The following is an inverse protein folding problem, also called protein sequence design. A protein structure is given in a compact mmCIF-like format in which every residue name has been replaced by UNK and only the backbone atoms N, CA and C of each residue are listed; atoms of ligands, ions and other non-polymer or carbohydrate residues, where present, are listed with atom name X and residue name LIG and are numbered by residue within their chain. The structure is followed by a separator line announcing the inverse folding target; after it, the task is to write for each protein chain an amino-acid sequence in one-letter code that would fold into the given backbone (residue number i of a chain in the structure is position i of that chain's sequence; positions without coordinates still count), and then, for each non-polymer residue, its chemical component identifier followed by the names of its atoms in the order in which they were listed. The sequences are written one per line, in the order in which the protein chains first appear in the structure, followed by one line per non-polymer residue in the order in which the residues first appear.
data_IF_036053591379
#
_entry.id   IF_036053591379
#
_cell.length_a   1.000
_cell.length_b   1.000
_cell.length_c   1.000
_cell.angle_alpha   90.00
_cell.angle_beta   90.00
_cell.angle_gamma   90.00
#
_symmetry.space_group_name_H-M   'P 1'
#
loop_
_entity.id
_entity.type
_entity.pdbx_description
1 polymer ?
#
# COMPACT_ATOMS: atom_id res chain seq x y z
N UNK A 1 -3.85 -2.54 2.94
CA UNK A 1 -4.14 -2.09 4.50
C UNK A 1 -5.42 -1.04 4.91
N UNK A 2 -5.17 -0.15 4.12
CA UNK A 2 -5.81 0.85 4.61
C UNK A 2 -7.76 0.89 4.87
N UNK A 3 -7.60 0.23 2.99
CA UNK A 3 -9.26 -0.36 2.99
C UNK A 3 -10.02 -1.00 4.14
N UNK A 4 -8.88 -2.33 4.56
CA UNK A 4 -9.29 -3.06 5.53
C UNK A 4 -10.12 -1.90 6.72
N UNK A 5 -8.91 -1.53 7.24
CA UNK A 5 -9.35 -0.71 8.84
C UNK A 5 -10.35 0.19 8.28
N UNK A 6 -10.46 1.22 7.25
CA UNK A 6 -11.30 1.98 7.12
C UNK A 6 -12.75 1.64 7.00
N UNK A 7 -12.71 -0.10 6.50
CA UNK A 7 -14.33 -1.01 6.53
C UNK A 7 -14.61 -1.22 7.81
N UNK A 8 -13.66 -1.75 8.72
CA UNK A 8 -13.77 -2.03 9.76
C UNK A 8 -14.75 -1.06 10.79
N UNK A 9 -13.40 0.34 10.16
CA UNK A 9 -14.34 1.90 11.29
C UNK A 9 -15.82 2.22 10.44
N UNK A 10 -15.96 1.85 9.74
CA UNK A 10 -17.51 2.50 8.81
C UNK A 10 -18.35 0.90 9.53
N UNK A 11 -18.24 0.51 9.70
CA UNK A 11 -18.92 -1.14 10.49
C UNK A 11 -19.07 -1.02 11.67
N UNK A 12 -18.33 -0.26 12.54
CA UNK A 12 -18.29 -0.10 14.03
C UNK A 12 -17.39 -1.07 14.67
N UNK A 13 -16.46 -2.24 13.81
CA UNK A 13 -15.89 -3.12 14.16
C UNK A 13 -14.33 -2.69 14.54
N UNK A 14 -13.74 -1.39 14.40
CA UNK A 14 -12.62 -1.64 14.64
C UNK A 14 -12.72 -0.83 16.14
N UNK A 15 -11.32 -0.91 16.91
CA UNK A 15 -10.62 -0.67 18.13
C UNK A 15 -10.70 0.64 18.46
N UNK A 16 -11.01 1.07 19.53
CA UNK A 16 -10.94 2.34 19.71
C UNK A 16 -9.67 3.03 19.81
N UNK A 17 -8.49 1.88 20.05
CA UNK A 17 -7.08 2.20 19.80
C UNK A 17 -6.71 2.23 18.95
N UNK A 18 -7.37 2.09 17.89
CA UNK A 18 -7.31 1.88 16.18
C UNK A 18 -7.35 3.20 15.31
N UNK A 19 -8.70 3.27 16.30
CA UNK A 19 -8.80 4.66 15.41
C UNK A 19 -7.50 5.76 15.04
N UNK A 20 -7.58 6.70 13.51
CA UNK A 20 -6.77 7.48 13.16
C UNK A 20 -5.63 6.68 12.79
N UNK A 21 -4.95 5.24 12.85
CA UNK A 21 -4.19 4.94 12.11
C UNK A 21 -3.94 4.49 10.89
N UNK A 22 -5.43 3.84 9.98
CA UNK A 22 -5.45 4.71 8.64
C UNK A 22 -5.22 6.05 8.39
N UNK A 23 -5.85 7.27 8.90
CA UNK A 23 -5.90 8.29 8.63
C UNK A 23 -4.35 9.03 8.58
N UNK A 24 -3.56 8.74 9.40
CA UNK A 24 -2.24 8.79 9.84
C UNK A 24 -1.29 8.78 8.66
N UNK A 25 -1.10 7.44 8.00
CA UNK A 25 -0.59 6.90 7.06
C UNK A 25 -0.98 7.20 5.94
N UNK A 26 -2.47 7.79 5.64
CA UNK A 26 -2.88 8.14 4.27
C UNK A 26 -2.31 9.58 4.24
N UNK A 27 -2.26 10.47 5.78
CA UNK A 27 -1.65 11.60 5.16
C UNK A 27 -0.05 11.90 5.14
N UNK A 28 0.49 10.87 5.49
CA UNK A 28 1.82 10.78 4.87
C UNK A 28 2.01 10.93 3.67
N UNK A 29 3.18 12.21 3.48
CA UNK A 29 3.67 12.47 1.66
C UNK A 29 4.41 11.83 1.40
N UNK A 30 4.42 10.93 0.26
CA UNK A 30 5.54 10.73 -0.94
C UNK A 30 6.20 11.30 -1.40
N UNK A 31 7.30 12.39 -1.03
CA UNK A 31 8.16 13.35 -0.95
C UNK A 31 9.30 12.22 -1.29
N UNK A 32 9.70 11.43 -0.75
CA UNK A 32 10.75 10.42 -1.01
C UNK A 32 10.76 10.00 -2.45
N UNK A 33 9.38 10.24 -3.26
CA UNK A 33 9.59 9.29 -5.02
C UNK A 33 10.26 10.53 -5.47
N UNK A 34 10.24 11.76 -5.49
CA UNK A 34 11.07 12.75 -5.69
C UNK A 34 12.66 12.14 -5.93
N UNK A 35 13.57 12.24 -4.85
CA UNK A 35 14.48 11.50 -4.54
C UNK A 35 14.51 10.24 -5.31
N UNK A 36 13.89 9.17 -5.21
CA UNK A 36 13.98 8.12 -6.30
C UNK A 36 13.86 7.87 -7.58
N UNK A 37 13.39 8.78 -7.89
CA UNK A 37 13.20 9.49 -10.04
C UNK A 37 14.78 9.64 -9.97
N UNK A 38 16.04 10.30 -8.83
CA UNK A 38 16.99 10.90 -9.84
C UNK A 38 18.05 10.02 -9.67
N UNK A 39 17.40 8.38 -9.19
CA UNK A 39 18.58 7.24 -8.86
C UNK A 39 18.25 6.54 -10.41
N UNK A 40 19.83 6.32 -10.88
CA UNK A 40 19.63 6.21 -12.63
C UNK A 40 19.28 4.43 -12.48
N UNK A 41 19.15 3.46 -11.45
CA UNK A 41 18.66 2.00 -11.26
C UNK A 41 17.30 2.18 -11.48
N UNK A 42 16.76 3.26 -10.90
CA UNK A 42 15.27 3.16 -10.81
C UNK A 42 14.72 3.48 -12.19
N UNK A 43 14.06 2.28 -12.77
CA UNK A 43 13.37 2.49 -14.42
C UNK A 43 11.81 2.48 -14.18
N UNK A 44 10.95 1.93 -13.40
CA UNK A 44 9.66 2.31 -13.13
C UNK A 44 9.42 2.64 -11.86
N UNK A 45 8.15 3.63 -11.12
CA UNK A 45 7.80 3.90 -10.12
C UNK A 45 6.36 4.17 -10.39
N UNK A 46 5.55 3.61 -9.10
CA UNK A 46 4.10 3.76 -9.22
C UNK A 46 3.90 3.91 -7.73
N UNK A 47 2.67 4.80 -7.40
CA UNK A 47 1.86 4.54 -6.40
C UNK A 47 0.86 3.24 -6.03
N UNK A 48 0.87 3.14 -5.05
CA UNK A 48 -0.11 1.75 -4.53
C UNK A 48 -1.36 2.42 -3.78
N UNK A 49 -2.28 2.53 -4.80
CA UNK A 49 -3.52 3.13 -4.32
C UNK A 49 -4.81 2.14 -4.43
N UNK A 50 -6.09 2.79 -5.12
CA UNK A 50 -7.66 1.98 -5.04
C UNK A 50 -7.33 0.18 -5.66
N UNK A 51 -6.74 0.43 -6.49
CA UNK A 51 -6.65 -1.54 -7.17
C UNK A 51 -5.35 -1.81 -6.27
N UNK A 52 -4.88 -1.88 -5.16
CA UNK A 52 -4.17 -2.37 -4.22
C UNK A 52 -2.48 -2.96 -5.00
N UNK A 53 -2.07 -3.82 -4.68
CA UNK A 53 -0.93 -3.71 -4.71
C UNK A 53 -0.52 -4.68 -5.54
N UNK A 54 -1.52 -5.72 -6.00
CA UNK A 54 -1.41 -6.33 -7.41
C UNK A 54 -1.81 -6.18 -8.23
N UNK A 55 -3.15 -5.17 -8.25
CA UNK A 55 -3.72 -4.13 -9.27
C UNK A 55 -2.48 -3.08 -9.98
N UNK A 56 -1.70 -2.62 -8.90
CA UNK A 56 -0.64 -1.78 -9.52
C UNK A 56 0.61 -2.33 -10.13
N UNK A 57 0.65 -3.63 -9.48
CA UNK A 57 2.13 -4.39 -9.63
C UNK A 57 2.02 -5.01 -11.26
N UNK A 58 0.70 -5.02 -11.73
CA UNK A 58 0.03 -5.79 -12.69
C UNK A 58 0.41 -4.77 -13.96
N UNK A 59 -0.35 -3.47 -13.57
CA UNK A 59 0.09 -2.58 -14.49
C UNK A 59 1.39 -2.20 -14.90
N UNK A 60 2.37 -2.15 -14.31
CA UNK A 60 4.40 -2.31 -14.34
C UNK A 60 4.33 -3.21 -14.86
N UNK A 61 3.99 -4.65 -14.68
CA UNK A 61 4.42 -6.07 -15.41
C UNK A 61 3.85 -6.01 -16.72
N UNK A 62 2.59 -5.37 -17.57
CA UNK A 62 2.23 -5.19 -18.38
C UNK A 62 3.00 -4.47 -19.41
N UNK A 63 2.81 -3.17 -19.06
CA UNK A 63 3.44 -1.96 -19.58
C UNK A 63 5.11 -2.58 -19.60
N UNK A 64 5.79 -3.36 -18.80
CA UNK A 64 6.96 -3.41 -19.35
C UNK A 64 7.11 -4.80 -20.18
N UNK A 65 6.28 -5.62 -20.29
CA UNK A 65 6.36 -6.51 -21.06
C UNK A 65 6.65 -7.81 -19.42
N UNK A 66 6.76 -7.55 -18.60
CA UNK A 66 7.43 -8.70 -17.27
C UNK A 66 6.95 -9.41 -16.50
N UNK A 67 7.11 -10.13 -15.68
CA UNK A 67 6.62 -10.66 -14.10
C UNK A 67 7.03 -10.64 -13.13
N UNK A 68 6.77 -10.58 -12.04
CA UNK A 68 6.41 -10.57 -10.80
C UNK A 68 6.93 -11.70 -9.58
N UNK A 69 7.54 -11.87 -9.02
CA UNK A 69 7.64 -12.25 -8.03
C UNK A 69 7.13 -11.70 -6.37
N UNK A 70 6.37 -12.13 -5.98
CA UNK A 70 6.00 -11.83 -4.17
C UNK A 70 6.12 -12.93 -3.27
N UNK A 71 7.06 -12.33 -2.46
CA UNK A 71 6.79 -13.47 -1.26
C UNK A 71 5.96 -12.52 -0.15
N UNK A 72 4.94 -12.97 0.27
CA UNK A 72 3.87 -12.68 0.68
C UNK A 72 4.25 -12.81 1.97
N UNK A 73 4.97 -13.24 2.93
CA UNK A 73 5.49 -12.78 4.19
C UNK A 73 6.56 -11.72 4.28
N UNK A 74 6.85 -11.32 3.43
CA UNK A 74 7.69 -9.95 3.23
C UNK A 74 6.67 -8.76 2.77
N UNK A 75 5.43 -8.78 2.46
CA UNK A 75 4.79 -7.89 1.77
C UNK A 75 4.35 -7.15 3.74
N UNK A 76 4.76 -5.37 3.56
CA UNK A 76 4.72 -4.85 5.08
C UNK A 76 2.94 -4.54 4.74
N UNK A 77 2.44 -4.88 6.28
CA UNK A 77 1.30 -4.66 6.95
C UNK A 77 1.36 -3.58 7.52
N UNK A 78 -0.14 -3.07 7.45
CA UNK A 78 -0.63 -1.89 8.63
C UNK A 78 -0.31 -2.76 10.03
N UNK A 79 -0.10 -1.64 11.20
CA UNK A 79 -0.54 -2.23 12.41
C UNK A 79 -1.76 -2.81 12.64
N UNK A 80 -1.95 -3.96 13.37
CA UNK A 80 -3.38 -4.94 13.85
C UNK A 80 -4.65 -4.71 12.65
N UNK A 81 -3.79 -4.52 11.01
CA UNK A 81 -5.23 -4.93 10.16
C UNK A 81 -5.23 -6.74 10.24
N UNK A 82 -4.04 -7.35 10.18
CA UNK A 82 -4.67 -8.47 10.50
C UNK A 82 -5.72 -9.17 11.71
N UNK A 83 -6.22 -8.56 12.63
CA UNK A 83 -7.42 -8.34 13.50
C UNK A 83 -8.27 -8.17 12.86
N UNK A 84 -8.56 -7.93 11.56
CA UNK A 84 -10.31 -7.46 11.09
C UNK A 84 -9.99 -8.31 9.32
N UNK A 85 -9.35 -9.39 9.01
CA UNK A 85 -9.26 -9.67 8.10
C UNK A 85 -9.70 -11.31 8.72
#
# INVERSE_FOLDING_TARGET
GIGVLTTAEKKGLLKPEHQGLATEIMCRMNKAGTDFSDIEGVTAMTDVTGFGLLGHLSEICEGSGLQATIHFSQVPRLPEVEAYI
#
